data_IF_410883780943
#
_entry.id   IF_410883780943
#
_cell.length_a   1.000
_cell.length_b   1.000
_cell.length_c   1.000
_cell.angle_alpha   90.00
_cell.angle_beta   90.00
_cell.angle_gamma   90.00
#
_symmetry.space_group_name_H-M   'P 1'
#
loop_
_entity.id
_entity.type
_entity.pdbx_description
1 polymer ?
#
# COMPACT_ATOMS: atom_id res chain seq x y z
N UNK A 1 -8.66 10.40 8.57
CA UNK A 1 -8.23 9.58 7.65
C UNK A 1 -7.54 8.51 8.20
N UNK A 2 -7.68 8.08 9.24
CA UNK A 2 -6.90 7.08 9.91
C UNK A 2 -7.38 5.54 9.82
N UNK A 3 -6.80 5.14 8.44
CA UNK A 3 -6.53 3.56 8.67
C UNK A 3 -5.43 3.28 8.62
N UNK A 4 -5.21 2.06 9.11
CA UNK A 4 -3.70 1.67 9.39
C UNK A 4 -3.04 1.09 8.27
N UNK A 5 -4.04 0.52 7.25
CA UNK A 5 -3.91 -0.41 6.00
C UNK A 5 -3.25 0.91 4.98
N UNK A 6 -3.09 2.35 4.81
CA UNK A 6 -2.64 2.72 4.10
C UNK A 6 -1.20 3.39 4.48
N UNK A 7 -0.23 3.03 4.10
CA UNK A 7 1.21 2.95 4.08
C UNK A 7 1.89 4.18 2.64
N UNK A 8 2.35 4.86 3.15
CA UNK A 8 3.72 5.56 2.14
C UNK A 8 4.62 4.13 1.40
N UNK A 9 5.01 3.99 0.22
CA UNK A 9 5.43 2.81 -0.33
C UNK A 9 7.15 3.58 -0.10
N UNK A 10 8.02 2.67 0.48
CA UNK A 10 9.29 3.77 0.40
C UNK A 10 10.38 3.34 -1.42
N UNK A 11 9.49 2.06 -1.65
CA UNK A 11 10.40 1.56 -3.09
C UNK A 11 9.57 2.33 -4.53
N UNK A 12 9.96 3.84 -4.39
CA UNK A 12 9.63 4.53 -5.82
C UNK A 12 10.24 5.76 -6.25
N UNK A 13 10.53 5.55 -7.34
CA UNK A 13 11.24 7.26 -8.15
C UNK A 13 10.32 7.98 -8.06
N UNK A 14 10.43 9.16 -8.06
CA UNK A 14 9.72 10.22 -8.50
C UNK A 14 10.31 10.94 -10.06
N UNK A 15 9.48 11.20 -10.69
CA UNK A 15 9.38 11.18 -12.05
C UNK A 15 8.91 13.17 -12.56
N UNK A 16 9.58 13.31 -13.25
CA UNK A 16 9.23 14.67 -14.01
C UNK A 16 7.41 14.74 -14.01
N UNK A 17 6.65 15.77 -13.97
CA UNK A 17 5.49 16.32 -14.14
C UNK A 17 4.64 15.45 -12.80
N UNK A 18 4.90 15.03 -11.46
CA UNK A 18 4.45 14.33 -10.67
C UNK A 18 3.93 12.78 -10.80
N UNK A 19 4.38 12.02 -11.84
CA UNK A 19 4.61 10.91 -12.18
C UNK A 19 5.36 10.21 -11.24
N UNK A 20 5.08 8.94 -11.13
CA UNK A 20 5.75 7.86 -9.89
C UNK A 20 6.15 6.69 -10.59
N UNK A 21 7.59 6.31 -10.28
CA UNK A 21 7.83 4.77 -10.71
C UNK A 21 8.21 4.00 -9.65
N UNK A 22 6.82 2.86 -9.49
CA UNK A 22 7.23 2.01 -8.31
C UNK A 22 8.23 0.89 -8.54
N UNK A 23 9.11 0.84 -7.94
CA UNK A 23 10.43 -0.21 -7.93
C UNK A 23 9.87 -1.23 -7.37
N UNK A 24 8.67 -1.60 -6.42
CA UNK A 24 8.45 -2.66 -5.80
C UNK A 24 8.66 -3.76 -6.33
N UNK A 25 7.47 -4.18 -7.85
CA UNK A 25 7.67 -5.41 -8.44
C UNK A 25 8.49 -5.18 -9.62
N UNK A 26 8.78 -6.34 -10.55
CA UNK A 26 9.36 -6.27 -11.54
C UNK A 26 8.87 -5.49 -12.74
N UNK A 27 7.18 -5.45 -12.92
CA UNK A 27 6.36 -4.52 -13.67
C UNK A 27 6.77 -2.80 -14.10
N UNK A 28 7.46 -2.17 -12.90
CA UNK A 28 8.17 -1.07 -12.59
C UNK A 28 6.97 0.52 -13.16
N UNK A 29 6.10 0.21 -12.56
CA UNK A 29 5.14 0.83 -13.48
C UNK A 29 4.96 2.30 -13.18
N UNK A 30 4.18 2.70 -14.00
CA UNK A 30 4.66 4.53 -14.45
C UNK A 30 3.32 4.99 -14.30
N UNK A 31 2.89 5.65 -12.52
CA UNK A 31 1.81 6.23 -12.17
C UNK A 31 1.70 7.49 -12.18
N UNK A 32 0.23 8.06 -12.90
CA UNK A 32 -0.02 9.32 -13.01
C UNK A 32 -0.22 9.56 -11.80
N UNK A 33 -0.53 11.14 -11.56
CA UNK A 33 -1.02 11.65 -10.14
C UNK A 33 -2.38 10.86 -10.17
N UNK A 34 -3.19 10.83 -9.24
CA UNK A 34 -4.57 10.37 -9.01
C UNK A 34 -4.56 8.68 -9.50
N UNK A 35 -3.64 8.20 -10.33
CA UNK A 35 -4.14 6.78 -10.83
C UNK A 35 -3.31 5.64 -10.12
N UNK A 36 -3.70 4.43 -10.43
CA UNK A 36 -3.17 3.26 -9.70
C UNK A 36 -2.43 2.53 -10.65
N UNK A 37 -1.08 1.85 -9.99
CA UNK A 37 -0.54 0.93 -10.56
C UNK A 37 -1.81 -0.63 -10.46
N UNK A 38 -0.55 -0.90 -12.04
CA UNK A 38 -1.54 -2.35 -12.50
C UNK A 38 -1.97 -3.66 -11.33
N UNK A 39 -1.08 -3.32 -10.38
CA UNK A 39 -1.67 -4.53 -9.06
C UNK A 39 -2.79 -4.07 -8.29
N UNK A 40 -3.17 -2.67 -9.48
CA UNK A 40 -4.59 -2.22 -7.78
C UNK A 40 -4.19 -1.52 -6.08
N UNK A 41 -3.28 -1.99 -5.84
CA UNK A 41 -2.93 -1.88 -4.85
C UNK A 41 -2.04 -0.63 -4.41
N UNK A 42 -1.47 -0.19 -5.63
CA UNK A 42 -0.96 1.27 -4.89
C UNK A 42 -1.25 2.42 -6.28
N UNK A 43 -1.27 3.81 -5.53
CA UNK A 43 -1.79 4.89 -5.60
C UNK A 43 -0.84 5.77 -5.54
N UNK A 44 -0.69 6.79 -6.55
CA UNK A 44 -0.12 8.19 -6.70
C UNK A 44 -0.66 9.13 -6.09
N UNK A 45 -0.49 10.13 -5.12
CA UNK A 45 -1.34 10.81 -4.52
C UNK A 45 -0.13 11.77 -4.19
N UNK A 46 -0.23 13.25 -5.00
CA UNK A 46 0.47 14.06 -5.36
C UNK A 46 2.26 14.17 -4.96
N UNK A 47 2.33 13.05 -6.41
CA UNK A 47 3.72 12.86 -6.39
C UNK A 47 4.03 12.11 -5.44
N UNK A 48 3.59 10.76 -4.24
CA UNK A 48 4.04 10.14 -3.65
C UNK A 48 3.17 9.11 -3.81
N UNK A 49 4.04 7.66 -3.99
CA UNK A 49 3.45 6.48 -3.84
C UNK A 49 3.14 5.91 -2.93
N UNK A 50 1.39 5.64 -2.71
CA UNK A 50 1.31 4.92 -1.27
C UNK A 50 0.65 3.42 -1.76
N UNK A 51 0.90 2.75 -0.89
CA UNK A 51 0.09 1.28 -1.00
C UNK A 51 -1.33 1.43 -0.34
N UNK A 52 -1.83 0.99 -0.86
CA UNK A 52 -3.51 1.10 -0.22
C UNK A 52 -3.59 -0.35 -0.47
N UNK A 53 -4.28 -1.37 0.75
CA UNK A 53 -4.68 -2.68 0.55
C UNK A 53 -5.77 -2.31 0.52
N UNK A 54 -6.00 -2.49 -1.09
CA UNK A 54 -7.76 -2.85 -1.50
C UNK A 54 -7.50 -4.17 -1.65
N UNK A 55 -7.72 -5.02 -0.76
CA UNK A 55 -7.54 -6.30 -1.17
C UNK A 55 -7.44 -6.78 0.85
N UNK A 56 -8.33 -7.37 1.48
CA UNK A 56 -8.94 -7.92 2.45
C UNK A 56 -9.32 -9.10 1.29
N UNK A 57 -8.13 -10.03 1.08
CA UNK A 57 -8.40 -11.33 0.21
C UNK A 57 -7.52 -12.47 0.91
N UNK A 58 -7.15 -12.56 2.27
CA UNK A 58 -6.41 -13.35 2.80
C UNK A 58 -4.74 -13.34 3.34
N UNK A 59 -4.92 -12.39 4.26
CA UNK A 59 -4.27 -11.88 5.48
C UNK A 59 -5.06 -12.62 6.53
N UNK A 60 -5.85 -12.96 5.90
CA UNK A 60 -6.45 -14.44 7.68
C UNK A 60 -5.22 -15.56 6.89
N UNK A 61 -4.04 -14.91 7.51
CA UNK A 61 -3.42 -16.04 8.02
C UNK A 61 -3.79 -16.68 9.32
N UNK A 62 -4.60 -17.73 9.64
CA UNK A 62 -4.88 -17.87 10.74
C UNK A 62 -3.93 -18.56 11.09
N UNK A 63 -3.29 -17.96 12.13
CA UNK A 63 -1.88 -18.68 12.98
C UNK A 63 -2.86 -17.71 14.59
N UNK A 64 -4.07 -18.47 15.21
CA UNK A 64 -4.33 -18.16 16.77
C UNK A 64 -2.91 -18.52 17.69
N UNK A 65 -2.17 -18.11 17.38
CA UNK A 65 -1.02 -18.58 18.41
C UNK A 65 -0.59 -17.36 19.40
N UNK A 66 -1.45 -17.12 20.81
CA UNK A 66 -1.66 -16.65 21.92
C UNK A 66 -1.26 -15.13 21.49
N UNK A 67 -1.92 -14.44 22.32
CA UNK A 67 -1.31 -13.87 24.11
C UNK A 67 -2.64 -12.02 23.85
N UNK A 68 -3.34 -12.84 25.06
CA UNK A 68 -4.12 -12.01 25.94
C UNK A 68 -5.02 -10.85 25.58
N UNK A 69 -5.73 -11.56 25.59
CA UNK A 69 -7.43 -10.92 25.89
C UNK A 69 -7.16 -10.25 27.52
N UNK A 70 -7.09 -8.81 27.35
CA UNK A 70 -7.22 -8.07 28.71
C UNK A 70 -8.95 -8.35 29.44
N UNK A 71 -9.31 -9.80 30.00
CA UNK A 71 -10.63 -9.40 30.73
C UNK A 71 -10.50 -8.23 31.20
N UNK A 72 -12.02 -7.72 30.76
CA UNK A 72 -12.54 -6.36 31.83
C UNK A 72 -13.32 -6.86 32.97
N UNK A 73 -12.34 -6.61 33.95
CA UNK A 73 -12.38 -6.43 35.20
C UNK A 73 -13.61 -5.47 35.75
#
# INVERSE_FOLDING_TARGET
MDNPTVRKALLYESVRGGLVRCLLCERRCLISEGATGFCGTRINMGGFLYTIVYGDINAISVNPIEKGYPTVG
#
